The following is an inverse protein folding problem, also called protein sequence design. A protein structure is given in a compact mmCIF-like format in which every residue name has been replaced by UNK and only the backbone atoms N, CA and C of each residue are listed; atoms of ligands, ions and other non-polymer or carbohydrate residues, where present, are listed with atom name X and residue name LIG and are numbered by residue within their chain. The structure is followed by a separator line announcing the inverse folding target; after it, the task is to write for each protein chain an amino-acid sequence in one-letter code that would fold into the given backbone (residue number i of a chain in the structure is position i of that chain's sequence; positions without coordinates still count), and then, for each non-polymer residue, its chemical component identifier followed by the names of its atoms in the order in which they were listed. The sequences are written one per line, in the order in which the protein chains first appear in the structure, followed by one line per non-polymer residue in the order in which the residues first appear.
data_IF_174833663340
#
_entry.id   IF_174833663340
#
_cell.length_a   1.000
_cell.length_b   1.000
_cell.length_c   1.000
_cell.angle_alpha   90.00
_cell.angle_beta   90.00
_cell.angle_gamma   90.00
#
_symmetry.space_group_name_H-M   'P 1'
#
loop_
_entity.id
_entity.type
_entity.pdbx_description
1 polymer ?
#
# COMPACT_ATOMS: atom_id res chain seq x y z
N UNK A 1 -6.75 16.35 5.08
CA UNK A 1 -5.06 15.60 4.73
C UNK A 1 -4.91 14.63 4.48
N UNK A 2 -3.92 14.11 3.72
CA UNK A 2 -3.52 12.73 3.67
C UNK A 2 -2.83 12.54 4.56
N UNK A 3 -2.89 10.69 5.58
CA UNK A 3 -2.05 10.29 6.25
C UNK A 3 -1.49 9.49 6.42
N UNK A 4 -0.15 9.22 6.84
CA UNK A 4 0.71 7.70 6.29
C UNK A 4 0.30 6.79 7.52
N UNK A 5 0.00 5.39 7.63
CA UNK A 5 -0.08 4.84 8.35
C UNK A 5 0.74 3.20 8.08
N UNK A 6 1.48 3.05 8.70
CA UNK A 6 2.37 1.56 9.42
C UNK A 6 1.52 0.77 8.90
N UNK A 7 1.41 -0.45 8.24
CA UNK A 7 0.67 -0.99 8.09
C UNK A 7 1.42 -2.59 7.71
N UNK A 8 0.82 -3.97 8.60
CA UNK A 8 1.36 -5.31 8.08
C UNK A 8 0.59 -5.67 7.00
N UNK A 9 1.57 -6.43 6.20
CA UNK A 9 1.37 -6.19 4.99
C UNK A 9 0.48 -7.35 4.74
N UNK A 10 0.33 -8.52 6.09
CA UNK A 10 -1.06 -9.21 5.94
C UNK A 10 -2.11 -8.58 6.26
N UNK A 11 -2.04 -7.52 6.43
CA UNK A 11 -3.49 -6.65 7.15
C UNK A 11 -3.82 -5.88 5.65
N UNK A 12 -3.16 -5.67 4.36
CA UNK A 12 -3.59 -5.22 3.28
C UNK A 12 -4.49 -5.59 3.01
N UNK A 13 -5.73 -4.68 2.08
CA UNK A 13 -6.85 -4.99 1.39
C UNK A 13 -6.36 -4.59 -0.37
N UNK A 14 -7.01 -4.94 -1.04
CA UNK A 14 -6.80 -4.45 -2.57
C UNK A 14 -7.75 -3.28 -2.55
N UNK A 15 -6.99 -2.40 -3.29
CA UNK A 15 -7.62 -0.96 -3.23
C UNK A 15 -7.46 -0.15 -2.19
N UNK A 16 -6.39 -0.33 -1.59
CA UNK A 16 -5.33 1.04 -0.74
C UNK A 16 -4.29 0.99 -1.09
N UNK A 17 -4.05 2.22 -1.20
CA UNK A 17 -3.23 2.90 -1.40
C UNK A 17 -1.89 3.23 -0.97
N UNK A 18 -0.43 2.65 -1.84
CA UNK A 18 0.29 2.72 -1.16
C UNK A 18 1.22 4.07 -0.72
N UNK A 19 2.04 3.92 0.12
CA UNK A 19 2.67 5.37 0.04
C UNK A 19 3.90 5.53 0.52
N UNK A 20 5.04 4.40 -0.55
CA UNK A 20 6.23 4.33 -0.51
C UNK A 20 6.31 3.33 -1.75
N UNK A 21 7.33 3.18 -2.47
CA UNK A 21 8.49 2.91 -3.58
C UNK A 21 9.02 1.53 -3.12
N UNK A 22 8.46 0.37 -3.44
CA UNK A 22 9.40 -1.08 -3.25
C UNK A 22 9.28 -1.43 -4.38
N UNK A 23 10.97 -1.89 -4.20
CA UNK A 23 11.68 -2.53 -5.89
C UNK A 23 11.71 -3.79 -5.37
N UNK A 24 12.25 -5.19 -6.76
CA UNK A 24 12.00 -6.22 -6.14
C UNK A 24 13.56 -6.20 -6.56
N UNK A 25 14.15 -7.99 -6.00
CA UNK A 25 15.13 -7.65 -5.59
C UNK A 25 15.99 -7.59 -7.25
N UNK A 26 15.61 -7.48 -8.40
CA UNK A 26 15.88 -6.86 -9.83
C UNK A 26 15.83 -5.38 -9.77
N UNK A 27 15.78 -4.83 -9.30
CA UNK A 27 15.66 -3.09 -8.96
C UNK A 27 14.95 -2.78 -9.85
N UNK A 28 14.02 -3.32 -10.29
CA UNK A 28 12.52 -2.74 -10.46
C UNK A 28 11.22 -2.07 -9.38
N UNK A 29 11.20 -1.49 -10.23
CA UNK A 29 9.60 -0.67 -9.27
C UNK A 29 8.37 -2.06 -9.01
N UNK A 30 8.27 -2.57 -7.78
CA UNK A 30 7.57 -3.69 -7.58
C UNK A 30 5.94 -2.52 -7.59
N UNK A 31 5.98 -1.41 -6.55
CA UNK A 31 5.14 -0.63 -6.45
C UNK A 31 5.89 0.83 -6.18
N UNK A 32 4.93 1.45 -6.50
CA UNK A 32 5.15 2.92 -6.68
C UNK A 32 4.24 3.50 -5.74
N UNK A 33 4.83 5.18 -4.95
CA UNK A 33 4.05 5.58 -4.08
C UNK A 33 2.84 6.20 -5.06
N UNK A 34 1.61 6.21 -4.58
CA UNK A 34 0.19 6.76 -4.68
C UNK A 34 -0.29 5.63 -5.59
N UNK A 35 0.02 4.39 -5.72
CA UNK A 35 -0.51 3.66 -6.45
C UNK A 35 -1.30 2.60 -5.86
N UNK A 36 -2.62 2.50 -6.33
CA UNK A 36 -3.36 1.09 -5.54
C UNK A 36 -2.61 -0.19 -5.47
N UNK A 37 -2.94 -0.75 -4.79
CA UNK A 37 -2.23 -2.49 -4.36
C UNK A 37 -3.43 -3.44 -4.64
N UNK A 38 -3.06 -4.56 -5.39
CA UNK A 38 -4.02 -5.57 -5.40
C UNK A 38 -3.43 -6.92 -3.78
N UNK A 39 -4.37 -7.70 -4.96
CA UNK A 39 -4.05 -9.35 -4.41
C UNK A 39 -2.63 -9.54 -4.81
N UNK A 40 -2.42 -9.31 -5.97
CA UNK A 40 -1.01 -9.49 -6.61
C UNK A 40 0.37 -9.36 -6.18
N UNK A 41 -0.39 -7.85 -5.99
CA UNK A 41 0.72 -6.77 -4.94
C UNK A 41 1.16 -7.39 -3.77
N UNK A 42 0.15 -7.75 -2.73
CA UNK A 42 0.02 -8.13 -1.80
C UNK A 42 0.88 -9.55 -1.33
N UNK A 43 0.35 -10.76 -2.31
CA UNK A 43 1.62 -11.58 -2.30
C UNK A 43 3.09 -11.62 -2.80
N UNK A 44 3.15 -10.74 -3.59
CA UNK A 44 4.67 -10.41 -4.11
C UNK A 44 5.34 -9.68 -2.60
N UNK A 45 4.36 -8.75 -1.80
CA UNK A 45 5.01 -8.47 -0.67
C UNK A 45 5.55 -9.36 0.06
N UNK A 46 4.64 -10.27 0.39
CA UNK A 46 5.00 -11.45 1.31
C UNK A 46 5.65 -12.50 0.91
N UNK A 47 6.23 -12.44 0.00
CA UNK A 47 6.76 -13.12 -1.00
C UNK A 47 8.63 -13.08 -0.55
N UNK A 48 8.68 -11.75 -0.96
CA UNK A 48 9.69 -10.94 -0.46
C UNK A 48 10.42 -10.69 0.79
N UNK A 49 9.54 -11.18 1.70
CA UNK A 49 9.69 -10.69 3.33
C UNK A 49 9.36 -9.31 3.64
N UNK A 50 8.79 -8.93 3.04
CA UNK A 50 8.19 -7.26 3.08
C UNK A 50 6.63 -7.45 4.06
N UNK A 51 7.59 -7.46 5.77
CA UNK A 51 6.37 -7.75 6.34
C UNK A 51 5.63 -6.21 6.72
N UNK A 52 6.29 -4.92 6.39
CA UNK A 52 4.99 -3.97 6.82
C UNK A 52 5.80 -3.01 5.65
N UNK A 53 4.18 -2.28 5.61
CA UNK A 53 4.56 -0.90 4.26
C UNK A 53 3.61 0.32 5.00
N UNK A 54 3.81 1.39 4.07
CA UNK A 54 3.51 2.52 4.81
C UNK A 54 2.14 2.76 3.43
N UNK A 55 1.06 3.23 4.24
CA UNK A 55 -0.23 3.24 2.89
C UNK A 55 -0.93 4.78 3.72
N UNK A 56 -1.67 5.17 2.71
CA UNK A 56 -2.30 6.33 2.54
C UNK A 56 -3.71 5.84 3.30
N UNK A 57 -3.62 6.87 4.28
CA UNK A 57 -5.34 6.19 4.86
C UNK A 57 -5.72 7.54 5.12
N UNK A 58 -6.77 7.22 4.28
CA UNK A 58 -8.12 8.22 4.91
C UNK A 58 -8.95 8.57 3.65
N UNK A 59 -8.59 9.52 3.05
CA UNK A 59 -9.09 10.81 2.81
C UNK A 59 -9.88 10.39 0.91
N UNK A 60 -9.44 9.27 0.51
CA UNK A 60 -9.63 9.53 -0.90
C UNK A 60 -10.96 8.27 -1.14
N UNK A 61 -11.39 7.79 -0.09
CA UNK A 61 -12.72 7.07 -0.02
C UNK A 61 -13.60 7.98 0.40
N UNK A 62 -14.81 7.55 -1.19
CA UNK A 62 -15.73 8.72 -1.33
C UNK A 62 -16.87 8.41 -0.56
N UNK A 63 -17.46 7.43 0.41
CA UNK A 63 -17.46 6.84 1.51
C UNK A 63 -17.42 6.99 2.72
N UNK A 64 -16.28 6.96 2.80
CA UNK A 64 -15.79 8.06 4.23
C UNK A 64 -16.69 9.08 4.77
N UNK A 65 -17.09 9.44 5.83
CA UNK A 65 -18.09 10.38 6.22
C UNK A 65 -16.72 11.58 6.52
N UNK A 66 -15.51 11.31 7.31
CA UNK A 66 -14.79 12.35 7.39
C UNK A 66 -13.96 12.22 6.30
N UNK A 67 -13.89 12.28 4.54
CA UNK A 67 -13.10 12.22 4.11
C UNK A 67 -13.86 13.44 2.91
N UNK A 68 -13.76 15.12 3.88
CA UNK A 68 -14.25 16.18 3.33
C UNK A 68 -13.15 16.73 3.08
#
# INVERSE_FOLDING_TARGET
MIKRRYMRTRQLKPGMIIDQVIKDPTGRNLVVQGSAIDDYIISSLLKLGIMSVYIREGNADPDDPDAI
#
